data_IF_402064107339
#
_entry.id   IF_402064107339
#
_cell.length_a   1.000
_cell.length_b   1.000
_cell.length_c   1.000
_cell.angle_alpha   90.00
_cell.angle_beta   90.00
_cell.angle_gamma   90.00
#
_symmetry.space_group_name_H-M   'P 1'
#
loop_
_entity.id
_entity.type
_entity.pdbx_description
1 polymer ?
#
# COMPACT_ATOMS: atom_id res chain seq x y z
N UNK A 1 1.61 5.39 -2.94
CA UNK A 1 0.34 5.17 -2.82
C UNK A 1 -0.05 4.00 -3.85
N UNK A 2 0.46 2.33 -3.29
CA UNK A 2 -0.26 1.22 -3.63
C UNK A 2 0.26 0.08 -2.81
N UNK A 3 -0.87 0.04 -2.34
CA UNK A 3 -0.71 -1.28 -1.26
C UNK A 3 -1.06 -2.83 -2.29
N UNK A 4 -1.40 -2.96 -3.44
CA UNK A 4 -1.33 -3.84 -4.10
C UNK A 4 -0.86 -3.64 -5.51
N UNK A 5 0.64 -4.23 -6.05
CA UNK A 5 0.37 -3.76 -7.64
C UNK A 5 -0.32 -4.60 -8.39
N UNK A 6 -1.29 -3.40 -9.05
CA UNK A 6 -2.39 -3.33 -9.70
C UNK A 6 -1.76 -3.08 -11.33
N UNK A 7 -0.40 -3.03 -11.60
CA UNK A 7 -0.14 -1.78 -12.72
C UNK A 7 1.16 -2.57 -12.89
N UNK A 8 1.40 -3.79 -12.74
CA UNK A 8 2.94 -4.87 -13.40
C UNK A 8 2.46 -4.65 -14.54
N UNK A 9 2.69 -3.80 -15.58
CA UNK A 9 3.36 -4.05 -17.25
C UNK A 9 3.58 -5.04 -17.60
N UNK A 10 2.97 -5.96 -18.09
CA UNK A 10 3.45 -7.26 -19.11
C UNK A 10 4.92 -6.88 -19.41
N UNK A 11 5.71 -8.19 -19.18
CA UNK A 11 6.73 -8.24 -19.83
C UNK A 11 7.48 -7.36 -21.16
N UNK A 12 6.78 -7.96 -22.15
CA UNK A 12 6.10 -7.19 -23.44
C UNK A 12 5.04 -6.22 -23.09
N UNK A 13 5.10 -4.93 -24.13
CA UNK A 13 3.70 -3.99 -23.67
C UNK A 13 2.77 -4.63 -24.69
N UNK A 14 1.50 -4.45 -24.01
CA UNK A 14 0.17 -5.56 -24.82
C UNK A 14 -0.53 -3.98 -25.63
N UNK A 15 -0.54 -4.12 -26.93
CA UNK A 15 -1.06 -2.41 -27.32
C UNK A 15 -2.13 -2.57 -26.63
N UNK A 16 -2.75 -1.71 -26.10
CA UNK A 16 -4.40 -1.41 -26.16
C UNK A 16 -5.02 -1.22 -27.29
N UNK A 17 -6.16 -2.19 -27.99
CA UNK A 17 -6.80 -1.74 -29.46
C UNK A 17 -8.14 -0.76 -28.80
N UNK A 18 -8.97 -1.19 -27.67
CA UNK A 18 -9.75 -0.23 -27.55
C UNK A 18 -9.79 0.23 -26.16
N UNK A 19 -10.27 1.22 -25.65
CA UNK A 19 -10.42 1.36 -24.54
C UNK A 19 -11.74 1.44 -24.34
N UNK A 20 -12.60 0.77 -22.72
CA UNK A 20 -13.88 1.22 -22.48
C UNK A 20 -13.79 1.49 -21.30
N UNK A 21 -15.35 2.06 -21.67
CA UNK A 21 -15.64 3.32 -20.47
C UNK A 21 -17.30 2.92 -19.59
N UNK A 22 -17.14 3.31 -18.47
CA UNK A 22 -18.11 3.00 -17.23
C UNK A 22 -19.27 3.50 -18.26
N UNK A 23 -20.51 2.62 -18.55
CA UNK A 23 -21.69 2.56 -19.08
C UNK A 23 -21.82 2.84 -20.30
N UNK A 24 -20.74 2.55 -21.09
CA UNK A 24 -20.12 2.29 -22.60
C UNK A 24 -21.18 1.12 -22.52
N UNK A 25 -21.08 1.09 -24.09
CA UNK A 25 -21.25 -0.45 -24.80
C UNK A 25 -20.15 -0.85 -25.92
N UNK A 26 -20.00 -1.91 -25.41
CA UNK A 26 -18.64 -2.92 -26.09
C UNK A 26 -19.45 -3.87 -27.26
N UNK A 27 -19.54 -4.23 -28.60
CA UNK A 27 -19.96 -5.04 -29.35
C UNK A 27 -18.64 -6.18 -30.13
N UNK A 28 -19.34 -7.62 -29.88
CA UNK A 28 -18.36 -8.63 -30.07
C UNK A 28 -18.88 -9.79 -30.51
N UNK A 29 -18.57 -9.64 -31.65
CA UNK A 29 -19.42 -10.78 -32.10
C UNK A 29 -20.92 -11.30 -32.45
N UNK A 30 -21.11 -9.61 -32.40
CA UNK A 30 -22.78 -9.30 -32.66
C UNK A 30 -23.23 -9.38 -31.05
N UNK A 31 -23.11 -9.70 -30.02
CA UNK A 31 -23.14 -9.23 -28.91
C UNK A 31 -23.24 -7.79 -28.47
N UNK A 32 -24.04 -7.02 -27.56
CA UNK A 32 -23.89 -6.18 -27.06
C UNK A 32 -24.32 -6.00 -25.45
N UNK A 33 -22.19 -6.00 -24.75
CA UNK A 33 -21.95 -5.95 -23.57
C UNK A 33 -21.80 -4.48 -22.98
N UNK A 34 -22.87 -4.71 -22.29
CA UNK A 34 -22.73 -3.20 -21.12
C UNK A 34 -21.41 -3.06 -19.93
N UNK A 35 -20.76 -1.62 -20.51
CA UNK A 35 -19.55 -1.72 -19.52
C UNK A 35 -20.14 -1.35 -18.55
N UNK A 36 -19.71 -1.60 -17.12
CA UNK A 36 -20.04 -1.10 -15.64
C UNK A 36 -18.64 -1.12 -15.10
N UNK A 37 -17.72 -0.11 -14.88
CA UNK A 37 -16.61 0.07 -14.09
C UNK A 37 -16.82 -0.44 -12.45
N UNK A 38 -16.42 -1.26 -12.35
CA UNK A 38 -16.36 -2.08 -11.23
C UNK A 38 -14.81 -1.90 -10.04
N UNK A 39 -14.17 -0.83 -9.81
CA UNK A 39 -13.17 -0.53 -8.87
C UNK A 39 -13.40 -1.19 -7.86
N UNK A 40 -12.24 -1.87 -7.47
CA UNK A 40 -12.42 -2.15 -5.87
C UNK A 40 -11.34 -3.60 -5.97
N UNK A 41 -11.57 -4.53 -6.62
CA UNK A 41 -10.35 -5.61 -6.57
C UNK A 41 -9.03 -4.66 -7.46
N UNK A 42 -9.41 -4.18 -7.94
CA UNK A 42 -8.17 -3.06 -8.67
C UNK A 42 -8.95 -1.75 -8.90
N UNK A 43 -8.19 -0.51 -9.23
CA UNK A 43 -8.75 0.41 -9.93
C UNK A 43 -9.30 0.66 -10.83
N UNK A 44 -9.14 0.03 -12.01
CA UNK A 44 -9.67 -0.31 -13.24
C UNK A 44 -10.53 -1.41 -13.28
N UNK A 45 -11.03 -1.91 -12.13
CA UNK A 45 -11.86 -3.12 -12.63
C UNK A 45 -13.18 -3.10 -13.45
N UNK A 46 -13.88 -3.54 -14.59
CA UNK A 46 -14.44 -3.61 -15.45
C UNK A 46 -15.43 -5.18 -15.75
N UNK A 47 -16.68 -4.79 -15.42
CA UNK A 47 -17.59 -5.70 -15.36
C UNK A 47 -18.10 -5.56 -16.66
N UNK A 48 -18.67 -6.88 -17.69
CA UNK A 48 -19.39 -7.19 -18.49
C UNK A 48 -20.41 -6.76 -18.52
N UNK A 49 -21.49 -6.57 -18.92
CA UNK A 49 -22.96 -7.37 -18.32
C UNK A 49 -23.98 -7.38 -19.96
N UNK A 50 -24.27 -8.70 -20.07
CA UNK A 50 -25.11 -9.03 -21.61
C UNK A 50 -26.43 -8.97 -20.91
N UNK A 51 -27.52 -8.58 -21.16
CA UNK A 51 -28.80 -8.79 -21.56
C UNK A 51 -29.34 -9.70 -22.35
N UNK A 52 -30.04 -10.75 -22.52
CA UNK A 52 -30.53 -11.67 -23.42
C UNK A 52 -31.99 -12.64 -23.32
N UNK A 53 -32.56 -12.41 -23.60
CA UNK A 53 -34.10 -12.94 -23.60
C UNK A 53 -34.90 -12.54 -21.92
N UNK A 54 -34.41 -11.78 -21.71
CA UNK A 54 -35.16 -10.71 -20.35
C UNK A 54 -34.36 -10.75 -19.52
N UNK A 55 -32.93 -11.74 -19.32
CA UNK A 55 -32.16 -12.36 -18.65
C UNK A 55 -31.00 -11.46 -18.74
N UNK A 56 -30.42 -10.82 -17.69
CA UNK A 56 -28.86 -10.47 -17.46
C UNK A 56 -28.06 -11.47 -16.85
N UNK A 57 -26.55 -11.32 -17.40
CA UNK A 57 -25.65 -12.07 -16.92
C UNK A 57 -24.43 -10.85 -16.99
N UNK A 58 -23.36 -11.23 -16.16
CA UNK A 58 -22.34 -10.68 -16.08
C UNK A 58 -21.30 -11.25 -15.96
N UNK A 59 -20.05 -11.02 -16.44
CA UNK A 59 -18.88 -11.26 -16.68
C UNK A 59 -17.89 -9.87 -15.07
N UNK A 60 -17.68 -10.41 -14.11
CA UNK A 60 -17.44 -9.64 -13.01
C UNK A 60 -16.17 -9.36 -12.84
N UNK A 61 -15.04 -10.36 -13.36
CA UNK A 61 -13.33 -10.29 -12.78
C UNK A 61 -13.34 -10.85 -11.51
N UNK A 62 -12.77 -9.80 -10.84
CA UNK A 62 -12.61 -10.37 -9.43
C UNK A 62 -13.17 -9.43 -8.56
N UNK A 63 -14.53 -9.29 -8.32
CA UNK A 63 -15.30 -8.59 -7.55
C UNK A 63 -15.61 -9.32 -6.67
N UNK A 64 -16.32 -10.26 -6.85
CA UNK A 64 -16.85 -11.85 -6.17
C UNK A 64 -16.39 -13.10 -6.98
N UNK A 65 -16.14 -13.74 -5.96
CA UNK A 65 -15.96 -15.23 -6.32
C UNK A 65 -17.46 -15.88 -5.58
N UNK A 66 -17.63 -17.14 -6.15
CA UNK A 66 -19.00 -17.89 -5.27
C UNK A 66 -19.00 -18.25 -3.94
N UNK A 67 -19.73 -17.76 -3.59
CA UNK A 67 -20.39 -18.01 -1.73
C UNK A 67 -19.79 -16.53 -1.10
N UNK A 68 -19.99 -15.31 -2.21
CA UNK A 68 -19.67 -13.91 -1.82
C UNK A 68 -17.98 -13.90 -0.87
N UNK A 69 -17.38 -14.44 -1.57
CA UNK A 69 -15.88 -14.06 -1.65
C UNK A 69 -14.91 -13.07 -2.27
N UNK A 70 -13.80 -12.47 -1.33
CA UNK A 70 -12.66 -12.08 -2.36
C UNK A 70 -11.97 -12.81 -2.98
N UNK A 71 -11.15 -12.64 -4.01
CA UNK A 71 -9.81 -13.26 -4.16
C UNK A 71 -8.93 -13.17 -3.03
N UNK A 72 -8.38 -11.74 -3.06
CA UNK A 72 -7.30 -11.75 -1.68
C UNK A 72 -8.01 -10.20 -1.33
N UNK A 73 -8.15 -9.71 0.24
CA UNK A 73 -8.50 -8.88 0.71
C UNK A 73 -7.31 -7.85 0.68
N UNK A 74 -5.94 -8.15 0.58
CA UNK A 74 -5.30 -7.07 0.10
C UNK A 74 -5.06 -6.30 -1.15
N UNK A 75 -5.74 -7.09 -1.96
CA UNK A 75 -6.38 -6.43 -3.43
C UNK A 75 -6.94 -5.39 -3.17
N UNK A 76 -7.84 -5.23 -2.15
CA UNK A 76 -8.45 -3.69 -1.63
C UNK A 76 -7.52 -2.85 -0.99
N UNK A 77 -6.24 -3.05 -0.86
CA UNK A 77 -5.33 -2.36 -0.07
C UNK A 77 -4.57 -1.22 -1.07
N UNK A 78 -5.40 -0.17 -1.13
CA UNK A 78 -5.01 0.76 -2.21
C UNK A 78 -4.19 2.33 -1.19
N UNK A 79 -4.74 2.35 0.24
CA UNK A 79 -4.32 3.62 0.72
C UNK A 79 -3.77 3.24 2.12
N UNK A 80 -3.12 2.32 2.64
CA UNK A 80 -2.12 1.98 3.67
C UNK A 80 -3.66 1.69 4.99
N UNK A 81 -4.73 0.85 4.92
CA UNK A 81 -5.47 0.99 5.28
C UNK A 81 -6.48 2.45 5.63
N UNK A 82 -6.81 2.91 5.11
CA UNK A 82 -7.77 4.03 4.87
C UNK A 82 -9.04 3.38 4.02
N UNK A 83 -9.30 2.28 3.62
CA UNK A 83 -10.03 1.81 3.15
C UNK A 83 -10.56 2.01 1.75
N UNK A 84 -9.94 3.10 0.88
CA UNK A 84 -10.74 3.64 -0.13
C UNK A 84 -10.89 1.93 -0.98
N UNK A 85 -10.15 1.42 -1.13
CA UNK A 85 -9.99 -0.11 -2.48
C UNK A 85 -11.28 -0.67 -1.79
N UNK A 86 -11.56 -1.09 -0.70
CA UNK A 86 -12.59 -1.39 0.45
C UNK A 86 -14.12 -1.09 -0.20
N UNK A 87 -13.78 0.36 -0.06
CA UNK A 87 -15.30 1.50 -0.08
C UNK A 87 -15.68 1.66 -1.55
N UNK A 88 -14.65 1.33 -2.86
CA UNK A 88 -15.06 1.28 -4.18
C UNK A 88 -15.34 0.15 -4.50
N UNK A 89 -14.92 -0.99 -3.95
CA UNK A 89 -15.98 -2.68 -4.07
C UNK A 89 -17.06 -2.83 -3.69
N UNK A 90 -17.37 -1.63 -2.36
CA UNK A 90 -18.41 -2.04 -1.73
C UNK A 90 -19.49 -0.95 -2.63
N UNK A 91 -19.19 0.19 -3.18
CA UNK A 91 -20.15 0.74 -4.22
C UNK A 91 -20.10 -0.25 -5.75
N UNK A 92 -19.32 -0.57 -5.94
CA UNK A 92 -19.11 -1.42 -7.13
C UNK A 92 -20.15 -2.86 -7.24
N UNK A 93 -20.04 -3.57 -5.84
CA UNK A 93 -20.85 -4.76 -5.60
C UNK A 93 -22.44 -4.03 -5.35
N UNK A 94 -23.18 -2.99 -4.93
CA UNK A 94 -23.87 -2.54 -4.56
C UNK A 94 -24.43 -1.86 -6.31
N UNK A 95 -23.04 -1.44 -7.12
CA UNK A 95 -24.06 -1.14 -8.71
C UNK A 95 -24.30 -2.21 -8.92
N UNK A 96 -23.51 -3.33 -9.28
CA UNK A 96 -24.20 -4.98 -9.70
C UNK A 96 -25.19 -5.30 -8.77
N UNK A 97 -25.39 -5.18 -8.14
CA UNK A 97 -26.59 -5.88 -7.05
C UNK A 97 -27.86 -5.29 -8.31
N UNK A 98 -28.00 -3.52 -8.25
CA UNK A 98 -29.09 -2.79 -8.79
C UNK A 98 -29.01 -3.41 -10.27
N UNK A 99 -28.47 -4.04 -11.14
CA UNK A 99 -28.30 -4.32 -12.55
C UNK A 99 -29.19 -5.88 -12.72
N UNK A 100 -29.96 -6.17 -11.54
CA UNK A 100 -30.83 -7.41 -11.97
C UNK A 100 -30.39 -8.55 -12.56
N UNK A 101 -28.62 -8.83 -11.96
CA UNK A 101 -28.39 -10.20 -12.77
C UNK A 101 -28.62 -11.33 -12.08
N UNK A 102 -28.99 -12.15 -12.98
CA UNK A 102 -29.30 -13.35 -12.47
C UNK A 102 -27.58 -14.20 -12.29
N UNK A 103 -26.80 -14.37 -13.17
CA UNK A 103 -25.83 -15.42 -13.12
C UNK A 103 -24.91 -14.45 -13.43
N UNK A 104 -23.79 -14.74 -12.60
CA UNK A 104 -22.15 -13.69 -13.10
C UNK A 104 -20.93 -15.34 -12.98
N UNK A 105 -20.05 -14.24 -13.61
CA UNK A 105 -19.16 -15.08 -14.11
C UNK A 105 -17.91 -14.02 -13.63
N UNK A 106 -17.10 -14.82 -12.38
CA UNK A 106 -15.86 -14.83 -12.44
C UNK A 106 -14.36 -14.95 -12.84
N UNK A 107 -13.60 -14.36 -13.31
CA UNK A 107 -12.38 -14.60 -13.73
C UNK A 107 -11.86 -15.87 -13.53
N UNK A 108 -12.17 -16.32 -12.02
CA UNK A 108 -11.75 -17.82 -11.63
C UNK A 108 -13.17 -18.49 -10.92
N UNK A 109 -12.74 -19.57 -10.77
CA UNK A 109 -14.23 -20.33 -9.91
C UNK A 109 -15.00 -20.77 -10.88
N UNK A 110 -16.43 -21.48 -10.00
CA UNK A 110 -17.13 -22.03 -10.83
C UNK A 110 -18.23 -20.35 -11.05
N UNK A 111 -19.39 -21.07 -12.02
CA UNK A 111 -20.29 -20.26 -11.70
C UNK A 111 -21.18 -19.83 -10.99
N UNK A 112 -21.70 -18.52 -10.88
CA UNK A 112 -22.38 -17.63 -9.73
C UNK A 112 -24.16 -17.32 -10.43
N UNK A 113 -24.71 -18.69 -10.08
CA UNK A 113 -26.08 -18.95 -10.48
C UNK A 113 -27.13 -17.95 -10.46
N UNK A 114 -26.91 -17.59 -8.75
CA UNK A 114 -27.75 -16.60 -7.82
C UNK A 114 -27.07 -15.81 -7.64
N UNK A 115 -26.94 -14.51 -8.65
CA UNK A 115 -25.33 -13.45 -8.87
C UNK A 115 -26.12 -12.51 -7.38
N UNK A 116 -27.92 -12.15 -7.29
CA UNK A 116 -28.98 -11.06 -6.67
C UNK A 116 -28.21 -11.36 -5.11
N UNK A 117 -28.52 -12.45 -4.74
CA UNK A 117 -28.12 -13.36 -3.55
C UNK A 117 -26.93 -13.18 -2.78
N UNK A 118 -26.33 -13.44 -3.90
CA UNK A 118 -24.45 -13.34 -3.80
C UNK A 118 -23.83 -11.57 -3.25
N UNK A 119 -24.55 -11.23 -4.43
CA UNK A 119 -23.94 -9.60 -3.91
C UNK A 119 -24.46 -9.08 -3.15
N UNK A 120 -25.63 -9.10 -2.19
CA UNK A 120 -26.71 -8.58 -1.24
C UNK A 120 -25.45 -9.12 -0.13
N UNK A 121 -25.55 -10.78 -0.14
CA UNK A 121 -24.51 -11.24 1.14
C UNK A 121 -23.19 -10.54 0.94
N UNK A 122 -22.49 -10.68 -0.13
CA UNK A 122 -20.92 -10.08 0.03
C UNK A 122 -20.58 -8.72 0.01
N UNK A 123 -21.73 -7.39 0.17
CA UNK A 123 -22.25 -6.26 0.39
C UNK A 123 -21.99 -6.10 2.08
N UNK A 124 -23.19 -7.18 2.11
CA UNK A 124 -22.99 -7.44 3.73
C UNK A 124 -21.57 -7.87 4.42
N UNK A 125 -20.95 -8.51 4.13
CA UNK A 125 -19.73 -8.80 4.54
C UNK A 125 -18.78 -8.21 4.44
N UNK A 126 -18.64 -6.90 3.29
CA UNK A 126 -17.41 -6.09 3.56
C UNK A 126 -17.91 -5.05 4.15
N UNK A 127 -19.52 -4.97 4.61
CA UNK A 127 -19.93 -3.80 5.65
C UNK A 127 -19.63 -4.51 6.91
N UNK A 128 -19.95 -5.63 7.20
CA UNK A 128 -18.52 -6.22 8.78
C UNK A 128 -17.66 -6.20 8.62
N UNK A 129 -16.90 -6.61 7.96
CA UNK A 129 -15.65 -6.26 7.61
C UNK A 129 -14.45 -4.96 7.80
N UNK A 130 -15.36 -4.67 7.24
CA UNK A 130 -14.96 -3.17 7.34
C UNK A 130 -14.26 -2.49 8.66
N UNK A 131 -14.80 -2.21 9.37
CA UNK A 131 -14.50 -1.99 10.75
C UNK A 131 -13.35 -2.52 10.99
N UNK A 132 -13.03 -3.55 11.16
CA UNK A 132 -11.87 -4.55 11.32
C UNK A 132 -10.30 -4.26 10.44
N UNK A 133 -10.79 -3.71 8.99
CA UNK A 133 -9.70 -3.70 8.33
C UNK A 133 -9.17 -2.23 8.20
N UNK A 134 -10.04 -0.93 8.83
CA UNK A 134 -9.21 0.32 8.91
C UNK A 134 -8.50 0.32 9.89
N UNK A 135 -7.39 0.76 9.53
CA UNK A 135 -6.52 0.91 10.46
C UNK A 135 -6.44 1.61 11.54
N UNK A 136 -7.00 1.23 12.95
CA UNK A 136 -7.20 1.86 14.43
C UNK A 136 -6.75 3.41 15.12
N UNK A 137 -5.71 4.09 14.12
CA UNK A 137 -5.37 5.56 14.34
C UNK A 137 -6.14 6.63 13.16
N UNK A 138 -6.03 7.96 14.03
CA UNK A 138 -6.56 8.77 12.84
C UNK A 138 -5.53 9.64 12.09
N UNK A 139 -4.86 8.20 11.06
CA UNK A 139 -3.98 8.93 10.16
C UNK A 139 -4.60 9.59 8.93
N UNK A 140 -4.56 10.71 9.26
CA UNK A 140 -5.68 11.38 8.23
C UNK A 140 -4.85 12.14 6.86
N UNK A 141 -3.44 12.04 7.11
CA UNK A 141 -2.36 12.19 5.62
C UNK A 141 -0.85 11.35 6.63
N UNK A 142 -0.44 10.89 5.03
CA UNK A 142 0.89 9.90 5.33
C UNK A 142 1.65 11.44 5.52
N UNK A 143 1.85 12.42 4.67
CA UNK A 143 2.79 13.68 4.62
C UNK A 143 2.41 14.80 5.79
N UNK A 144 1.42 14.66 6.70
CA UNK A 144 1.12 15.93 7.54
C UNK A 144 0.60 14.86 8.88
N UNK A 145 1.90 14.98 9.65
CA UNK A 145 1.89 14.22 10.84
C UNK A 145 2.11 15.54 11.95
N UNK A 146 1.42 15.91 13.32
CA UNK A 146 1.15 16.59 13.86
C UNK A 146 2.10 16.03 15.24
N UNK A 147 2.64 17.16 15.92
CA UNK A 147 3.58 16.72 16.95
C UNK A 147 2.68 15.50 17.81
N UNK A 148 3.75 14.59 17.86
CA UNK A 148 3.08 13.88 19.14
C UNK A 148 3.07 13.49 20.81
N UNK A 149 2.13 13.71 21.77
CA UNK A 149 2.25 13.99 22.60
C UNK A 149 3.44 13.60 23.43
N UNK A 150 3.60 12.36 22.98
CA UNK A 150 4.82 11.67 23.70
C UNK A 150 6.31 11.88 23.09
N UNK A 151 6.43 13.37 22.56
CA UNK A 151 7.63 13.53 21.89
C UNK A 151 7.75 14.87 22.18
N UNK A 152 8.94 15.28 22.62
CA UNK A 152 9.98 16.55 23.36
C UNK A 152 10.57 17.16 22.13
N UNK A 153 10.63 18.39 21.40
CA UNK A 153 11.87 19.17 20.80
C UNK A 153 13.38 18.85 21.19
N UNK A 154 14.13 18.64 20.70
CA UNK A 154 15.47 18.64 20.17
C UNK A 154 16.27 20.03 19.92
N UNK A 155 17.26 20.27 20.19
CA UNK A 155 17.96 21.42 19.47
C UNK A 155 18.59 20.86 18.35
N UNK A 156 18.97 19.29 17.49
CA UNK A 156 18.63 18.81 16.92
C UNK A 156 17.94 18.85 15.55
N UNK A 157 18.15 19.54 14.26
CA UNK A 157 17.03 19.72 13.14
C UNK A 157 16.39 18.64 13.04
N UNK A 158 15.36 18.85 12.84
CA UNK A 158 14.39 17.41 12.49
C UNK A 158 14.27 16.45 13.58
N UNK A 159 14.75 16.31 14.17
CA UNK A 159 14.94 15.36 15.65
C UNK A 159 14.14 15.63 16.60
N UNK A 160 13.26 14.88 17.61
CA UNK A 160 12.20 14.53 18.58
C UNK A 160 12.35 13.50 19.24
N UNK A 161 12.69 13.83 20.82
CA UNK A 161 12.92 13.35 21.57
C UNK A 161 11.76 12.52 22.04
N UNK A 162 11.44 10.60 21.93
CA UNK A 162 9.84 10.08 22.70
C UNK A 162 10.40 9.58 24.26
N UNK A 163 11.74 9.65 24.11
CA UNK A 163 11.87 8.81 25.78
C UNK A 163 13.49 8.91 25.90
N UNK A 164 14.20 9.17 27.12
CA UNK A 164 15.62 8.90 27.16
C UNK A 164 16.37 8.09 25.85
N UNK A 165 17.47 8.74 25.67
CA UNK A 165 17.60 7.78 24.60
C UNK A 165 17.09 7.75 23.39
N UNK A 166 16.33 7.68 23.21
CA UNK A 166 15.18 7.76 21.47
C UNK A 166 14.89 8.33 21.59
N UNK A 167 15.28 8.80 20.19
CA UNK A 167 15.23 9.72 19.46
C UNK A 167 14.17 9.30 17.95
N UNK A 168 13.79 10.22 17.23
CA UNK A 168 13.07 10.24 15.88
C UNK A 168 13.02 11.13 14.81
N UNK A 169 12.74 11.52 14.37
CA UNK A 169 12.16 12.32 12.95
C UNK A 169 10.78 13.26 13.37
N UNK A 170 10.77 14.56 13.44
CA UNK A 170 9.79 15.22 13.75
C UNK A 170 8.77 15.50 13.07
N UNK A 171 7.88 16.00 12.91
CA UNK A 171 6.78 16.44 12.02
C UNK A 171 7.28 16.98 10.39
N UNK A 172 8.08 17.83 10.42
CA UNK A 172 8.89 18.33 9.21
C UNK A 172 9.30 17.51 8.15
N UNK A 173 10.05 16.39 8.93
CA UNK A 173 10.07 14.76 8.33
C UNK A 173 8.94 13.87 8.04
N UNK A 174 7.48 14.37 7.97
CA UNK A 174 6.29 13.02 8.33
C UNK A 174 6.59 12.36 6.57
N UNK A 175 6.47 11.24 6.68
CA UNK A 175 6.17 9.61 5.87
C UNK A 175 8.21 9.53 5.34
N UNK A 176 9.02 9.72 6.41
CA UNK A 176 10.15 9.23 6.74
C UNK A 176 10.73 8.56 7.19
N UNK A 177 11.22 7.41 6.95
CA UNK A 177 11.42 6.59 8.43
C UNK A 177 12.73 6.44 9.50
N UNK A 178 13.40 6.98 10.29
CA UNK A 178 14.32 7.18 10.80
C UNK A 178 14.00 6.84 12.44
N UNK A 179 14.53 6.06 13.27
CA UNK A 179 14.40 5.90 14.49
C UNK A 179 15.93 5.59 15.44
N UNK A 180 16.24 6.38 16.24
CA UNK A 180 17.96 6.51 16.68
C UNK A 180 17.70 5.76 18.18
N UNK A 181 18.97 5.13 18.51
CA UNK A 181 19.01 4.52 20.35
C UNK A 181 20.31 5.54 20.00
N UNK A 182 20.40 5.89 21.38
CA UNK A 182 21.78 6.92 21.81
C UNK A 182 22.27 6.73 22.84
N UNK A 183 23.09 5.64 23.18
CA UNK A 183 23.18 5.17 24.73
C UNK A 183 24.42 6.51 25.34
N UNK A 184 24.15 6.22 26.60
CA UNK A 184 24.96 7.46 27.35
C UNK A 184 26.88 7.50 26.93
N UNK A 185 26.94 6.29 26.26
CA UNK A 185 28.61 6.20 25.83
C UNK A 185 28.90 7.54 24.88
N UNK A 186 27.74 7.37 24.20
CA UNK A 186 27.56 8.34 22.58
C UNK A 186 27.66 7.39 21.60
N UNK A 187 27.19 6.31 22.16
CA UNK A 187 27.28 4.70 20.49
C UNK A 187 26.12 4.47 20.92
N UNK A 188 25.50 4.68 18.59
CA UNK A 188 24.08 4.37 18.53
C UNK A 188 23.65 3.33 17.59
N UNK A 189 22.86 3.13 17.93
CA UNK A 189 21.83 2.04 17.01
C UNK A 189 20.79 2.52 16.36
N UNK A 190 21.00 2.89 14.66
CA UNK A 190 19.93 3.46 14.07
C UNK A 190 18.72 2.56 13.48
N UNK A 191 17.66 3.10 13.50
CA UNK A 191 16.78 1.50 13.06
C UNK A 191 16.38 2.81 11.79
N UNK A 192 16.46 2.15 10.28
CA UNK A 192 15.86 2.91 8.87
C UNK A 192 16.66 3.85 8.49
N UNK A 193 17.16 4.27 7.51
CA UNK A 193 17.50 5.40 6.90
C UNK A 193 17.16 5.47 5.42
N UNK A 194 16.51 6.37 4.55
CA UNK A 194 16.38 6.07 3.55
C UNK A 194 14.77 7.33 2.78
N UNK A 195 14.99 7.66 1.72
CA UNK A 195 14.61 8.70 0.76
C UNK A 195 14.21 10.15 1.30
N UNK A 196 15.57 10.59 1.54
CA UNK A 196 15.68 11.53 1.79
C UNK A 196 17.52 12.01 1.25
N UNK A 197 17.59 13.47 1.19
CA UNK A 197 19.03 14.14 0.72
C UNK A 197 19.91 13.13 1.70
N UNK A 198 21.51 13.05 1.01
CA UNK A 198 22.22 13.14 1.77
C UNK A 198 22.98 14.14 2.53
N UNK A 199 23.03 15.09 2.34
CA UNK A 199 23.63 16.50 2.78
C UNK A 199 22.55 16.72 3.90
N UNK A 200 21.41 16.32 3.64
CA UNK A 200 20.37 16.83 5.10
C UNK A 200 20.69 15.31 6.24
N UNK A 201 21.01 14.03 5.74
CA UNK A 201 21.65 12.92 6.83
C UNK A 201 22.67 13.43 7.44
N UNK A 202 23.90 14.00 6.78
CA UNK A 202 24.98 14.85 7.20
C UNK A 202 24.98 16.00 8.50
N UNK A 203 23.77 16.50 7.76
CA UNK A 203 23.28 17.53 8.90
C UNK A 203 22.38 17.21 10.01
N UNK A 204 21.98 16.37 9.98
CA UNK A 204 21.46 15.50 11.19
C UNK A 204 22.25 14.65 11.71
N UNK A 205 23.23 14.38 11.80
CA UNK A 205 24.56 13.53 12.28
C UNK A 205 25.44 14.51 13.18
N UNK A 206 25.81 15.30 12.46
CA UNK A 206 26.39 16.71 12.82
C UNK A 206 25.93 17.34 13.95
N UNK A 207 24.83 17.37 13.94
CA UNK A 207 23.86 17.56 15.10
C UNK A 207 23.61 17.38 16.30
N UNK A 208 23.36 16.00 16.00
CA UNK A 208 23.77 15.39 16.99
C UNK A 208 24.47 14.96 17.63
N UNK A 209 25.29 14.88 16.63
CA UNK A 209 26.73 14.92 17.67
C UNK A 209 27.30 16.06 18.40
N UNK A 210 26.76 17.18 18.22
CA UNK A 210 26.62 18.35 19.03
C UNK A 210 25.35 18.38 20.14
N UNK A 211 24.79 18.25 20.01
CA UNK A 211 23.31 18.33 20.37
C UNK A 211 22.94 17.47 21.67
N UNK A 212 22.93 15.82 21.39
CA UNK A 212 22.37 14.93 21.72
C UNK A 212 23.32 13.88 22.26
N UNK A 213 24.83 14.21 22.35
CA UNK A 213 26.00 13.13 22.53
C UNK A 213 26.00 12.03 21.75
N UNK A 214 25.70 11.98 19.95
CA UNK A 214 26.40 11.16 19.64
C UNK A 214 27.65 11.11 19.29
N UNK A 215 28.28 10.27 19.43
CA UNK A 215 29.82 9.90 18.90
C UNK A 215 29.83 8.60 17.63
N UNK A 216 29.59 8.01 17.75
CA UNK A 216 29.59 6.85 16.51
C UNK A 216 28.09 5.96 16.20
N UNK A 217 27.54 6.05 15.29
CA UNK A 217 26.40 5.35 14.97
C UNK A 217 26.87 3.83 14.63
N UNK A 218 27.34 2.44 15.93
CA UNK A 218 27.89 1.44 15.46
C UNK A 218 26.84 0.67 14.11
N UNK A 219 25.89 0.76 14.12
CA UNK A 219 25.24 -0.15 13.17
C UNK A 219 23.50 0.74 12.99
N UNK A 220 23.21 -0.15 11.55
CA UNK A 220 21.61 0.36 11.17
C UNK A 220 21.08 -0.99 11.20
N UNK A 221 20.32 -1.10 11.24
CA UNK A 221 19.05 -2.26 11.67
C UNK A 221 17.99 -1.35 10.45
N UNK A 222 18.00 -2.53 9.33
CA UNK A 222 16.75 -2.26 8.43
C UNK A 222 15.85 -3.23 8.78
N UNK A 223 14.65 -2.62 9.01
CA UNK A 223 13.60 -3.54 9.56
C UNK A 223 12.48 -4.41 8.55
N UNK A 224 12.41 -3.69 7.21
CA UNK A 224 11.92 -4.66 5.88
C UNK A 224 12.84 -3.95 4.61
N UNK A 225 12.74 -4.63 3.79
CA UNK A 225 12.98 -4.44 2.06
C UNK A 225 11.93 -3.23 1.26
N UNK A 226 12.32 -2.15 1.88
CA UNK A 226 11.48 -0.78 1.05
C UNK A 226 12.36 0.24 1.29
N UNK A 227 12.51 0.63 0.04
CA UNK A 227 13.40 1.70 -0.03
C UNK A 227 13.93 2.69 0.72
N UNK A 228 12.42 3.25 1.67
CA UNK A 228 12.60 4.60 2.26
C UNK A 228 13.21 3.49 3.82
N UNK A 229 13.68 2.04 3.89
CA UNK A 229 13.94 1.95 5.00
C UNK A 229 15.63 1.76 4.54
N UNK A 230 16.31 1.98 3.60
CA UNK A 230 17.45 1.68 3.37
C UNK A 230 18.51 2.52 2.10
N UNK A 231 17.88 2.89 1.71
CA UNK A 231 18.29 3.60 -0.11
C UNK A 231 19.71 4.56 0.87
N UNK A 232 19.41 5.07 2.07
CA UNK A 232 20.85 6.00 2.46
C UNK A 232 21.75 5.24 2.72
N UNK A 233 21.82 3.72 2.86
CA UNK A 233 22.90 3.28 3.46
C UNK A 233 24.46 3.78 2.58
N UNK A 234 24.40 4.13 1.12
CA UNK A 234 26.08 4.50 0.98
C UNK A 234 26.23 6.20 1.88
N UNK A 235 25.83 6.81 2.03
CA UNK A 235 26.15 7.42 2.98
C UNK A 235 26.25 7.34 4.46
N UNK A 236 25.76 6.30 5.03
CA UNK A 236 26.44 5.52 6.32
C UNK A 236 27.39 5.18 6.68
N UNK A 237 28.04 4.43 5.05
CA UNK A 237 29.23 3.84 4.53
C UNK A 237 30.27 4.02 5.29
N UNK A 238 30.09 5.64 4.83
CA UNK A 238 30.65 7.04 5.21
C UNK A 238 31.35 7.04 6.41
N UNK A 239 30.44 6.87 7.37
CA UNK A 239 31.09 6.98 8.99
C UNK A 239 31.18 5.59 9.73
N UNK A 240 31.36 4.85 8.90
CA UNK A 240 31.49 3.65 9.30
C UNK A 240 30.76 2.24 9.51
N UNK A 241 29.29 2.63 9.31
CA UNK A 241 28.38 1.93 10.17
C UNK A 241 28.15 1.34 9.90
N UNK A 242 27.79 -0.17 10.42
CA UNK A 242 27.18 -1.50 10.01
C UNK A 242 25.84 -1.88 9.62
N UNK A 243 25.61 -2.86 8.87
CA UNK A 243 24.29 -3.01 8.73
C UNK A 243 23.68 -4.16 8.93
N UNK A 244 22.96 -4.37 9.76
CA UNK A 244 21.96 -5.35 10.17
C UNK A 244 20.68 -5.36 9.64
N UNK A 245 20.29 -6.77 8.86
CA UNK A 245 18.95 -7.29 9.25
C UNK A 245 18.70 -8.36 8.54
N UNK A 246 17.53 -8.69 9.13
CA UNK A 246 17.44 -10.17 8.51
C UNK A 246 17.86 -11.29 7.40
N UNK A 247 18.07 -12.25 7.42
CA UNK A 247 18.92 -13.17 6.38
C UNK A 247 17.41 -13.44 5.23
N UNK A 248 16.39 -13.65 6.41
CA UNK A 248 15.05 -13.16 4.86
C UNK A 248 15.25 -11.68 4.21
N UNK A 249 15.65 -10.84 4.75
CA UNK A 249 15.81 -9.43 3.88
C UNK A 249 16.71 -8.82 3.08
N UNK A 250 18.01 -9.03 3.56
CA UNK A 250 19.50 -9.13 3.35
C UNK A 250 19.31 -8.89 1.79
N UNK A 251 19.02 -10.29 0.97
CA UNK A 251 19.49 -10.33 -0.17
C UNK A 251 18.40 -9.01 -1.35
N UNK A 252 17.21 -8.85 -0.59
CA UNK A 252 16.16 -8.38 -1.26
C UNK A 252 16.58 -6.59 -1.06
N UNK A 253 17.56 -6.23 0.12
CA UNK A 253 18.24 -4.50 0.59
C UNK A 253 19.49 -4.73 -0.78
N UNK A 254 19.88 -5.54 -0.60
CA UNK A 254 21.52 -6.12 -1.75
C UNK A 254 21.43 -6.06 -2.85
N UNK A 255 20.49 -6.80 -3.64
CA UNK A 255 19.83 -7.04 -4.74
C UNK A 255 18.18 -6.26 -4.89
N UNK A 256 17.97 -5.16 -5.19
CA UNK A 256 16.36 -4.68 -5.08
C UNK A 256 15.89 -4.86 -6.61
N UNK A 257 16.74 -4.84 -7.10
CA UNK A 257 16.33 -4.77 -9.00
C UNK A 257 15.98 -6.62 -9.70
N UNK A 258 16.44 -7.39 -8.43
CA UNK A 258 16.23 -9.04 -8.84
C UNK A 258 14.30 -9.46 -8.22
N UNK A 259 14.24 -8.64 -7.66
CA UNK A 259 12.61 -8.85 -6.85
C UNK A 259 11.66 -8.02 -7.61
N UNK A 260 10.63 -8.78 -8.15
CA UNK A 260 9.02 -7.43 -8.54
C UNK A 260 8.67 -7.57 -7.21
N UNK A 261 9.08 -6.71 -6.47
CA UNK A 261 8.35 -6.00 -5.01
C UNK A 261 8.29 -4.45 -5.03
N UNK A 262 7.01 -4.09 -4.92
CA UNK A 262 6.83 -2.39 -4.95
C UNK A 262 7.53 -1.69 -3.76
N UNK A 263 8.56 -0.58 -4.29
CA UNK A 263 8.67 0.65 -3.60
C UNK A 263 10.28 0.31 -3.09
N UNK A 264 10.93 -1.07 -3.97
CA UNK A 264 12.54 -1.02 -3.62
C UNK A 264 13.42 -0.38 -3.65
N UNK A 265 13.49 0.90 -4.78
CA UNK A 265 13.83 2.32 -5.07
C UNK A 265 13.49 3.48 -4.89
#
# INVERSE_FOLDING_TARGET
MHGASYVRPPADPVRVDHVLADGGVFEWRGLQLACAGTPGHSPGGMSLVLRRDGRASAFIGGVMHEGAKMTNWFDTEWDYGFGKGLDALIASVQKLAALDIGTAFASQGPVIHDAAAQFAAYEKKLADFRPDYLRGYPVNNLSKRGPHPATKPTKANYIVEVTPHLYMFGPEMAGKNFAILIADSGHALLLDCGLFPKLVLERIISDMKEHLGLKQIDACWISHSHGDHFTLFPALQDHGVKFWTMDTIADKCENPRFYDYPAMI
#
